data_IF_582156205013
#
_entry.id   IF_582156205013
#
_cell.length_a   1.000
_cell.length_b   1.000
_cell.length_c   1.000
_cell.angle_alpha   90.00
_cell.angle_beta   90.00
_cell.angle_gamma   90.00
#
_symmetry.space_group_name_H-M   'P 1'
#
loop_
_entity.id
_entity.type
_entity.pdbx_description
1 polymer ?
#
# COMPACT_ATOMS: atom_id res chain seq x y z
N UNK A 1 2.27 -22.17 1.74
CA UNK A 1 1.76 -22.24 3.11
C UNK A 1 2.16 -23.22 3.95
N UNK A 2 2.38 -22.70 4.59
CA UNK A 2 2.63 -23.77 6.07
C UNK A 2 2.36 -23.52 7.59
N UNK A 3 1.86 -24.70 8.36
CA UNK A 3 1.31 -24.42 9.37
C UNK A 3 1.82 -25.90 10.63
N UNK A 4 1.32 -25.99 11.63
CA UNK A 4 1.91 -27.09 12.40
C UNK A 4 1.26 -28.25 11.84
N UNK A 5 0.00 -28.32 11.76
CA UNK A 5 -0.76 -29.06 11.04
C UNK A 5 -1.49 -28.69 10.26
N UNK A 6 -2.03 -29.89 9.04
CA UNK A 6 -2.66 -29.18 8.27
C UNK A 6 -4.52 -29.37 8.33
N UNK A 7 -5.44 -28.41 8.68
CA UNK A 7 -6.01 -28.28 8.13
C UNK A 7 -6.96 -28.03 7.01
N UNK A 8 -7.66 -29.04 6.42
CA UNK A 8 -8.04 -28.95 4.90
C UNK A 8 -8.98 -28.26 4.47
N UNK A 9 -10.15 -28.06 5.34
CA UNK A 9 -10.84 -26.79 5.53
C UNK A 9 -10.70 -25.47 5.84
N UNK A 10 -9.28 -25.05 6.61
CA UNK A 10 -8.77 -24.41 6.43
C UNK A 10 -8.25 -23.63 5.57
N UNK A 11 -7.23 -24.25 5.02
CA UNK A 11 -6.40 -24.02 3.88
C UNK A 11 -7.52 -24.18 2.52
N UNK A 12 -8.18 -24.85 2.00
CA UNK A 12 -9.48 -25.00 0.91
C UNK A 12 -10.25 -23.26 1.17
N UNK A 13 -10.21 -22.52 2.22
CA UNK A 13 -10.72 -21.46 2.40
C UNK A 13 -9.53 -20.20 2.05
N UNK A 14 -8.26 -20.62 2.31
CA UNK A 14 -7.03 -19.57 2.32
C UNK A 14 -7.14 -19.86 0.91
N UNK A 15 -6.76 -20.42 0.34
CA UNK A 15 -6.70 -21.29 -1.25
C UNK A 15 -7.30 -20.76 -2.07
N UNK A 16 -8.45 -20.59 -1.84
CA UNK A 16 -9.67 -19.93 -2.92
C UNK A 16 -9.67 -18.19 -2.68
N UNK A 17 -9.00 -17.98 -1.80
CA UNK A 17 -8.98 -16.64 -1.22
C UNK A 17 -7.91 -16.05 -2.35
N UNK A 18 -6.69 -17.01 -2.64
CA UNK A 18 -5.75 -16.17 -3.18
C UNK A 18 -5.65 -16.37 -4.36
N UNK A 19 -6.81 -17.77 -5.00
CA UNK A 19 -7.20 -17.49 -6.29
C UNK A 19 -7.89 -16.89 -6.50
N UNK A 20 -9.51 -16.14 -5.71
CA UNK A 20 -9.80 -15.15 -5.88
C UNK A 20 -9.69 -13.74 -6.33
N UNK A 21 -8.40 -13.69 -5.52
CA UNK A 21 -7.64 -12.34 -5.65
C UNK A 21 -6.24 -12.47 -7.11
N UNK A 22 -6.01 -13.49 -6.96
CA UNK A 22 -5.55 -13.51 -8.64
C UNK A 22 -6.26 -13.74 -10.03
N UNK A 23 -7.49 -13.65 -9.70
CA UNK A 23 -8.50 -13.94 -10.54
C UNK A 23 -9.09 -12.13 -11.22
N UNK A 24 -8.98 -11.42 -9.91
CA UNK A 24 -9.43 -10.22 -10.06
C UNK A 24 -8.02 -9.06 -10.32
N UNK A 25 -6.94 -9.79 -9.83
CA UNK A 25 -5.32 -8.79 -10.30
C UNK A 25 -5.17 -9.50 -11.67
N UNK A 26 -6.08 -10.24 -12.16
CA UNK A 26 -5.41 -10.83 -13.72
C UNK A 26 -4.64 -11.21 -14.05
N UNK A 27 -3.64 -11.82 -12.74
CA UNK A 27 -2.96 -13.02 -12.79
C UNK A 27 -3.00 -14.44 -12.89
N UNK A 28 -1.91 -15.45 -13.54
CA UNK A 28 -2.61 -16.70 -13.10
C UNK A 28 -2.00 -17.37 -11.58
N UNK A 29 -2.60 -18.20 -10.72
CA UNK A 29 -2.38 -18.81 -9.81
C UNK A 29 -1.67 -20.08 -10.68
N UNK A 30 0.00 -19.94 -10.67
CA UNK A 30 0.12 -21.58 -11.82
C UNK A 30 0.29 -22.34 -10.19
N UNK A 31 0.65 -22.56 -8.74
CA UNK A 31 0.89 -23.43 -8.07
C UNK A 31 1.14 -22.91 -6.62
N UNK A 32 1.40 -23.43 -5.99
CA UNK A 32 1.87 -23.77 -4.98
C UNK A 32 2.78 -25.15 -3.89
N UNK A 33 3.02 -24.86 -2.72
CA UNK A 33 3.87 -25.76 -1.72
C UNK A 33 2.58 -25.70 -0.52
N UNK A 34 2.56 -26.78 0.42
CA UNK A 34 2.17 -26.93 1.56
C UNK A 34 3.12 -28.01 2.68
N UNK A 35 3.49 -27.11 3.76
CA UNK A 35 4.37 -28.16 4.60
C UNK A 35 3.52 -28.42 5.69
N UNK A 36 3.36 -29.34 6.47
CA UNK A 36 3.23 -29.62 7.73
C UNK A 36 4.64 -29.41 8.51
N UNK A 37 4.67 -28.12 9.57
CA UNK A 37 5.83 -27.84 10.39
C UNK A 37 5.23 -28.46 12.07
N UNK A 38 5.12 -29.37 12.56
CA UNK A 38 5.17 -29.42 13.92
C UNK A 38 6.09 -29.33 14.94
N UNK A 39 5.64 -28.45 15.88
CA UNK A 39 6.97 -27.70 16.70
C UNK A 39 7.55 -26.46 16.36
N UNK A 40 7.56 -26.11 14.89
CA UNK A 40 7.88 -24.76 14.39
C UNK A 40 6.80 -23.96 14.75
N UNK A 41 5.36 -24.55 13.73
CA UNK A 41 4.16 -23.52 14.35
C UNK A 41 3.40 -23.86 15.63
N UNK A 42 2.88 -22.92 16.51
CA UNK A 42 1.97 -23.49 17.40
C UNK A 42 0.72 -24.03 17.24
N UNK A 43 -0.09 -24.48 17.30
CA UNK A 43 -1.62 -24.81 17.39
C UNK A 43 -2.74 -23.43 16.24
N UNK A 44 -2.72 -23.60 15.51
CA UNK A 44 -3.88 -22.86 14.81
C UNK A 44 -3.29 -22.00 13.95
N UNK A 45 -1.57 -21.65 14.00
CA UNK A 45 -0.57 -20.66 13.54
C UNK A 45 -0.35 -21.18 12.32
N UNK A 46 -0.51 -20.38 11.53
CA UNK A 46 -0.05 -20.37 9.71
C UNK A 46 0.76 -19.36 9.18
N UNK A 47 2.00 -19.71 8.12
CA UNK A 47 2.22 -18.58 7.25
C UNK A 47 1.70 -18.76 5.70
N UNK A 48 2.35 -17.42 5.38
CA UNK A 48 1.89 -17.50 3.51
C UNK A 48 2.83 -17.00 3.41
N UNK A 49 3.48 -17.29 2.10
CA UNK A 49 4.76 -16.55 1.06
C UNK A 49 4.71 -17.00 -0.04
N UNK A 50 4.35 -15.55 -1.18
CA UNK A 50 4.23 -15.66 -2.37
C UNK A 50 4.98 -15.38 -2.99
N UNK A 51 5.12 -15.58 -4.08
CA UNK A 51 6.23 -15.58 -5.34
C UNK A 51 5.29 -14.74 -6.44
N UNK A 52 5.53 -13.84 -7.00
CA UNK A 52 5.35 -13.04 -8.64
C UNK A 52 6.01 -13.22 -9.58
N UNK A 53 6.27 -13.56 -10.44
CA UNK A 53 6.86 -13.31 -11.70
C UNK A 53 6.03 -12.44 -12.96
N UNK A 54 6.46 -11.56 -13.16
CA UNK A 54 5.91 -10.62 -14.43
C UNK A 54 6.84 -10.49 -15.48
N UNK A 55 6.26 -9.78 -16.62
CA UNK A 55 7.65 -9.42 -17.58
C UNK A 55 7.30 -8.39 -18.26
N UNK A 56 8.04 -7.06 -19.05
CA UNK A 56 7.71 -5.32 -19.12
C UNK A 56 8.67 -5.50 -19.80
N UNK A 57 8.34 -4.66 -21.06
CA UNK A 57 9.51 -4.31 -22.22
C UNK A 57 10.18 -3.13 -21.27
N UNK A 58 11.38 -3.28 -21.08
CA UNK A 58 12.89 -2.70 -21.05
C UNK A 58 12.45 -0.82 -21.08
N UNK A 59 11.78 -0.57 -22.83
CA UNK A 59 11.19 0.76 -22.75
C UNK A 59 10.06 1.51 -21.97
N UNK A 60 9.34 0.62 -21.55
CA UNK A 60 8.31 0.51 -20.63
C UNK A 60 8.51 0.98 -19.29
N UNK A 61 9.21 0.52 -18.91
CA UNK A 61 10.41 0.50 -17.43
C UNK A 61 9.84 1.68 -16.96
N UNK A 62 8.87 1.79 -15.50
CA UNK A 62 9.00 2.93 -14.70
C UNK A 62 9.69 3.27 -13.71
N UNK A 63 11.09 3.35 -13.72
CA UNK A 63 12.16 3.70 -13.04
C UNK A 63 12.39 4.81 -11.93
N UNK A 64 11.12 6.15 -12.28
CA UNK A 64 11.93 7.34 -11.52
C UNK A 64 12.60 8.10 -12.41
N UNK A 65 13.19 7.93 -13.99
CA UNK A 65 14.46 8.63 -14.37
C UNK A 65 13.65 9.85 -15.07
N UNK A 66 12.19 9.57 -15.11
CA UNK A 66 11.66 10.79 -15.92
C UNK A 66 11.01 11.86 -14.53
N UNK A 67 10.75 11.40 -13.57
CA UNK A 67 10.31 12.41 -12.58
C UNK A 67 11.19 13.30 -12.62
N UNK A 68 10.01 14.91 -12.62
CA UNK A 68 10.94 16.62 -12.19
C UNK A 68 10.09 17.09 -11.42
N UNK A 69 10.86 18.30 -10.80
CA UNK A 69 10.28 19.20 -10.17
C UNK A 69 8.98 19.44 -11.03
N UNK A 70 7.86 20.07 -10.39
CA UNK A 70 5.89 20.59 -10.41
C UNK A 70 5.37 19.18 -11.00
N UNK A 71 6.03 18.05 -11.15
CA UNK A 71 5.07 16.82 -11.25
C UNK A 71 4.35 16.36 -9.71
N UNK A 72 3.21 15.89 -9.87
CA UNK A 72 1.64 15.78 -9.00
C UNK A 72 1.95 14.65 -8.27
N UNK A 73 1.77 14.81 -7.21
CA UNK A 73 1.99 13.13 -6.23
C UNK A 73 0.39 13.13 -6.15
N UNK A 74 -0.29 12.35 -6.90
CA UNK A 74 -1.52 11.54 -6.99
C UNK A 74 -1.79 10.47 -6.10
N UNK A 75 -2.21 10.57 -5.05
CA UNK A 75 -2.52 9.17 -3.82
C UNK A 75 -3.70 9.00 -4.41
N UNK A 76 -4.04 7.43 -3.99
CA UNK A 76 -4.54 6.71 -4.32
C UNK A 76 -4.94 5.52 -2.71
N UNK A 77 -6.13 5.69 -2.39
CA UNK A 77 -6.69 4.93 -0.70
C UNK A 77 -6.12 3.89 -0.79
N UNK A 78 -6.32 3.74 0.40
CA UNK A 78 -5.99 2.46 1.09
C UNK A 78 -7.24 2.07 2.00
N UNK A 79 -7.50 0.42 1.72
CA UNK A 79 -8.83 0.02 2.19
C UNK A 79 -8.83 -0.05 4.21
N UNK A 80 -7.35 0.32 4.52
CA UNK A 80 -7.02 0.13 6.02
C UNK A 80 -5.67 0.13 6.36
N UNK A 81 -5.10 -0.77 7.12
CA UNK A 81 -3.49 -0.73 7.35
C UNK A 81 -2.78 -1.73 5.85
N UNK A 82 -3.77 -2.34 5.31
CA UNK A 82 -3.29 -3.06 4.47
C UNK A 82 -2.20 -3.97 5.79
N UNK A 83 -1.18 -4.74 4.83
CA UNK A 83 -0.64 -5.77 5.98
C UNK A 83 0.33 -5.37 6.67
N UNK A 84 0.68 -4.08 6.91
CA UNK A 84 1.69 -3.42 7.78
C UNK A 84 1.07 -2.93 8.96
N UNK A 85 2.29 -2.74 9.82
CA UNK A 85 2.00 -2.33 10.87
C UNK A 85 1.48 -3.07 11.96
N UNK A 86 1.12 -4.37 11.83
CA UNK A 86 0.31 -5.28 12.68
C UNK A 86 0.59 -5.58 14.47
N UNK A 87 2.06 -5.88 14.14
CA UNK A 87 3.00 -5.76 15.10
C UNK A 87 2.54 -4.86 16.96
N UNK A 88 2.57 -3.84 16.16
CA UNK A 88 1.89 -2.34 17.04
C UNK A 88 0.34 -2.60 16.86
N UNK A 89 -0.35 -2.45 16.04
CA UNK A 89 -1.57 -2.75 16.10
C UNK A 89 -2.06 -3.71 16.91
N UNK A 90 -1.24 -4.98 16.89
CA UNK A 90 -1.65 -6.61 17.76
C UNK A 90 -1.59 -5.94 19.46
N UNK A 91 -0.21 -5.15 19.69
CA UNK A 91 0.29 -4.48 21.30
C UNK A 91 -0.81 -3.54 21.42
N UNK A 92 -1.87 -2.56 20.40
CA UNK A 92 -2.66 -1.41 21.12
C UNK A 92 -3.86 -2.94 21.30
N UNK A 93 -4.11 -3.75 20.37
CA UNK A 93 -5.58 -4.39 21.10
C UNK A 93 -5.76 -4.72 22.14
N UNK A 94 -4.04 -5.39 22.44
CA UNK A 94 -4.30 -6.28 23.78
C UNK A 94 -4.50 -5.55 24.92
N UNK A 95 -4.19 -3.87 24.86
CA UNK A 95 -4.50 -2.69 26.13
C UNK A 95 -5.79 -2.05 25.56
N UNK A 96 -6.09 -2.08 24.76
CA UNK A 96 -7.39 -0.90 24.27
C UNK A 96 -8.26 -2.19 23.10
N UNK A 97 -10.04 -1.63 24.11
CA UNK A 97 -11.36 -2.46 23.23
C UNK A 97 -11.45 -1.70 22.20
N UNK A 98 -11.12 -1.87 20.62
CA UNK A 98 -11.99 -1.12 19.72
C UNK A 98 -13.21 -1.24 19.75
N UNK A 99 -13.90 0.15 18.69
CA UNK A 99 -15.24 -0.74 18.55
C UNK A 99 -15.43 -1.12 17.34
N UNK A 100 -16.05 -2.21 16.88
CA UNK A 100 -16.66 -2.71 15.83
C UNK A 100 -15.80 -2.36 14.43
N UNK A 101 -16.39 -0.93 14.19
CA UNK A 101 -15.73 -0.37 12.98
C UNK A 101 -14.37 -0.35 12.69
N UNK A 102 -13.82 -0.21 14.12
CA UNK A 102 -12.40 -0.36 13.88
C UNK A 102 -11.83 -1.58 13.24
N UNK A 103 -12.28 -2.56 13.84
CA UNK A 103 -11.99 -3.98 13.81
C UNK A 103 -12.23 -4.56 12.73
N UNK A 104 -13.33 -4.40 11.89
CA UNK A 104 -13.69 -4.31 10.71
C UNK A 104 -12.84 -3.67 9.61
N UNK A 105 -12.52 -2.44 9.54
CA UNK A 105 -11.56 -1.60 9.57
C UNK A 105 -9.78 -2.27 9.35
N UNK A 106 -9.09 -2.86 10.04
CA UNK A 106 -8.25 -3.55 10.71
C UNK A 106 -8.19 -4.98 9.34
N UNK A 107 -9.44 -5.19 9.68
CA UNK A 107 -9.62 -6.46 8.76
C UNK A 107 -9.83 -6.57 7.14
N UNK A 108 -10.19 -5.41 6.70
CA UNK A 108 -10.48 -5.53 5.06
C UNK A 108 -8.78 -6.01 4.42
N UNK A 109 -9.22 -5.91 3.75
CA UNK A 109 -8.17 -7.09 2.71
C UNK A 109 -7.45 -5.90 1.97
N UNK A 110 -6.35 -6.06 1.56
CA UNK A 110 -5.40 -4.68 1.18
C UNK A 110 -6.26 -4.39 -0.37
N UNK A 111 -6.04 -3.24 -0.96
CA UNK A 111 -6.79 -2.82 -1.87
C UNK A 111 -5.89 -3.20 -3.29
N UNK A 112 -6.81 -4.12 -4.18
CA UNK A 112 -5.44 -4.86 -5.54
C UNK A 112 -5.72 -3.51 -6.60
N UNK A 113 -4.33 -3.11 -5.84
CA UNK A 113 -3.98 -2.10 -7.46
C UNK A 113 -3.76 -2.29 -8.96
N UNK A 114 -3.26 -3.57 -8.84
CA UNK A 114 -2.91 -4.09 -10.39
C UNK A 114 -3.52 -3.79 -11.47
N UNK A 115 -4.74 -4.12 -11.85
CA UNK A 115 -5.74 -3.75 -12.86
C UNK A 115 -5.55 -2.42 -12.83
N UNK A 116 -6.55 -1.61 -11.93
CA UNK A 116 -6.22 0.09 -12.22
C UNK A 116 -4.92 0.42 -12.28
N UNK A 117 -4.06 0.19 -11.90
CA UNK A 117 -2.69 0.68 -12.50
C UNK A 117 -1.89 0.64 -13.56
N UNK A 118 -2.12 -1.07 -14.31
CA UNK A 118 -2.13 -1.33 -15.64
C UNK A 118 -2.86 -0.55 -16.29
N UNK A 119 -4.33 0.14 -16.56
CA UNK A 119 -4.78 0.99 -17.12
C UNK A 119 -4.40 1.99 -16.87
N UNK A 120 -4.02 2.40 -15.64
CA UNK A 120 -3.49 4.18 -16.01
C UNK A 120 -2.36 4.17 -16.77
N UNK A 121 -1.10 3.04 -16.90
CA UNK A 121 0.00 3.48 -17.36
C UNK A 121 -0.32 2.91 -18.67
N UNK A 122 -1.37 2.51 -19.06
CA UNK A 122 -1.94 2.30 -20.54
C UNK A 122 -2.07 3.93 -21.24
N UNK A 123 -2.47 5.11 -20.53
CA UNK A 123 -2.89 6.07 -20.82
C UNK A 123 -2.96 7.33 -20.74
N UNK A 124 -1.77 7.53 -19.67
CA UNK A 124 -1.07 8.37 -19.43
C UNK A 124 0.40 7.88 -18.77
N UNK A 125 1.39 8.45 -18.67
CA UNK A 125 2.70 8.57 -18.48
C UNK A 125 3.10 8.95 -17.65
N UNK A 126 3.02 8.11 -16.62
CA UNK A 126 3.26 8.10 -15.24
C UNK A 126 4.60 7.86 -14.62
N UNK A 127 5.25 8.73 -14.48
CA UNK A 127 6.84 8.88 -14.04
C UNK A 127 7.73 8.34 -13.49
N UNK A 128 6.73 7.82 -11.99
CA UNK A 128 6.83 7.02 -10.78
C UNK A 128 5.83 6.82 -10.20
N UNK A 129 5.68 5.44 -9.40
CA UNK A 129 5.25 4.78 -8.69
C UNK A 129 5.51 4.38 -7.18
N UNK A 130 5.01 4.83 -6.10
CA UNK A 130 5.26 3.85 -4.53
C UNK A 130 4.26 3.47 -4.03
N UNK A 131 3.96 1.68 -3.55
CA UNK A 131 3.11 1.03 -3.56
C UNK A 131 3.69 1.34 -1.62
N UNK A 132 2.77 1.97 -1.04
CA UNK A 132 3.09 2.29 0.57
C UNK A 132 2.57 1.17 1.45
N UNK A 133 3.63 0.91 1.99
CA UNK A 133 3.54 -0.42 2.60
C UNK A 133 5.00 -0.18 4.23
N UNK A 134 4.57 -0.79 4.54
CA UNK A 134 5.95 -0.78 6.27
C UNK A 134 7.17 0.44 5.92
N UNK A 135 6.93 1.31 6.60
CA UNK A 135 8.07 2.73 6.28
C UNK A 135 7.18 4.03 5.73
N UNK A 136 6.00 3.38 5.78
CA UNK A 136 4.59 4.62 4.95
C UNK A 136 5.02 5.40 3.85
N UNK A 137 4.50 6.80 3.86
CA UNK A 137 5.22 7.65 2.77
C UNK A 137 6.78 7.90 3.49
N UNK A 138 6.82 7.82 4.26
CA UNK A 138 8.69 8.69 4.82
C UNK A 138 9.80 7.77 4.08
N UNK A 139 9.38 6.47 4.11
CA UNK A 139 10.30 5.55 3.91
C UNK A 139 10.23 5.18 2.37
N UNK A 140 8.97 4.93 1.81
CA UNK A 140 8.59 4.77 0.41
C UNK A 140 8.47 5.53 -0.76
N UNK A 141 8.40 6.45 -0.63
CA UNK A 141 8.56 7.55 -1.47
C UNK A 141 10.15 7.90 -1.85
N UNK A 142 11.16 8.16 -0.93
CA UNK A 142 12.54 7.99 -1.28
C UNK A 142 13.16 7.17 -2.54
N UNK A 143 12.42 5.80 -2.34
CA UNK A 143 12.66 4.72 -3.37
C UNK A 143 12.99 4.78 -4.80
N UNK A 144 11.71 5.90 -5.47
CA UNK A 144 11.69 6.52 -6.32
C UNK A 144 12.49 7.70 -6.61
N UNK A 145 12.41 8.32 -6.15
CA UNK A 145 13.15 9.95 -5.76
C UNK A 145 14.63 9.84 -6.06
N UNK A 146 15.18 10.85 -7.11
CA UNK A 146 16.60 10.92 -7.65
C UNK A 146 16.87 11.69 -6.50
N UNK A 147 18.52 12.06 -5.93
CA UNK A 147 18.80 12.79 -5.31
C UNK A 147 18.58 14.29 -4.89
N UNK A 148 18.68 15.00 -5.67
CA UNK A 148 18.14 16.05 -6.46
C UNK A 148 16.60 16.44 -6.36
N UNK A 149 16.21 15.58 -5.63
CA UNK A 149 14.32 15.74 -5.63
C UNK A 149 13.56 15.51 -4.45
N UNK A 150 13.08 16.46 -4.36
CA UNK A 150 12.17 16.08 -2.89
C UNK A 150 10.73 15.92 -2.94
N UNK A 151 9.90 15.02 -2.36
CA UNK A 151 8.78 15.36 -2.21
C UNK A 151 8.22 15.88 -1.32
N UNK A 152 7.10 17.03 -1.31
CA UNK A 152 6.66 18.01 -0.50
C UNK A 152 4.96 18.14 -0.32
N UNK A 153 4.67 17.32 0.81
CA UNK A 153 3.49 16.65 0.77
C UNK A 153 2.66 17.55 1.86
N UNK A 154 1.67 17.48 1.59
CA UNK A 154 0.43 18.53 2.27
C UNK A 154 0.12 17.59 3.15
N UNK A 155 0.25 17.55 4.67
CA UNK A 155 -0.48 17.23 5.37
C UNK A 155 -2.25 17.26 5.84
N UNK A 156 -2.64 18.31 5.41
CA UNK A 156 -3.82 18.91 5.40
C UNK A 156 -4.73 18.17 3.90
N UNK A 157 -4.07 18.15 3.35
CA UNK A 157 -4.56 16.80 1.68
C UNK A 157 -5.20 15.80 2.25
N UNK A 158 -5.50 15.46 3.32
CA UNK A 158 -6.55 14.31 3.31
C UNK A 158 -6.57 14.41 5.02
N UNK A 159 -7.66 13.02 5.18
CA UNK A 159 -7.84 13.21 6.47
C UNK A 159 -7.56 12.02 6.87
N UNK A 160 -6.50 11.54 8.06
CA UNK A 160 -6.52 10.06 8.12
C UNK A 160 -7.80 8.87 8.56
N UNK A 161 -7.78 8.18 7.99
CA UNK A 161 -9.16 7.31 7.50
C UNK A 161 -9.30 7.05 9.63
N UNK A 162 -10.75 6.74 9.69
CA UNK A 162 -10.94 6.15 11.50
C UNK A 162 -10.14 5.38 12.71
N UNK A 163 -9.83 4.38 11.60
CA UNK A 163 -8.70 3.48 11.94
C UNK A 163 -7.33 4.12 12.50
N UNK A 164 -6.80 5.02 11.48
CA UNK A 164 -5.65 5.98 11.82
C UNK A 164 -5.70 6.49 13.08
N UNK A 165 -6.75 7.29 12.95
CA UNK A 165 -7.28 8.18 14.04
C UNK A 165 -7.38 7.80 15.63
N UNK A 166 -8.15 6.16 15.37
CA UNK A 166 -8.18 5.51 16.69
C UNK A 166 -6.86 5.23 17.56
N UNK A 167 -5.80 4.38 16.76
CA UNK A 167 -4.87 3.86 17.10
C UNK A 167 -3.76 5.19 16.97
N UNK A 168 -4.00 6.42 16.56
CA UNK A 168 -3.10 7.68 17.23
C UNK A 168 -3.06 7.97 18.89
N UNK A 169 -4.83 8.50 18.94
CA UNK A 169 -5.14 8.62 19.77
C UNK A 169 -5.18 8.01 21.04
N UNK A 170 -5.74 6.39 21.03
CA UNK A 170 -5.17 5.40 22.38
C UNK A 170 -4.05 5.36 22.51
N UNK A 171 -2.76 5.16 21.81
CA UNK A 171 -1.89 5.44 22.08
C UNK A 171 -0.22 6.34 22.45
N UNK A 172 -1.61 8.21 22.02
CA UNK A 172 -0.54 9.07 21.61
C UNK A 172 0.75 8.84 20.64
N UNK A 173 0.38 8.43 19.69
CA UNK A 173 1.59 8.16 18.58
C UNK A 173 1.74 9.29 17.80
N UNK A 174 2.96 9.77 17.92
CA UNK A 174 3.57 11.24 17.14
C UNK A 174 3.13 10.85 15.61
N UNK A 175 2.28 12.36 14.98
CA UNK A 175 2.21 12.22 13.49
C UNK A 175 3.25 11.77 12.42
N UNK A 176 4.15 12.05 12.89
CA UNK A 176 5.62 11.53 12.38
C UNK A 176 6.15 9.84 12.13
N UNK A 177 5.54 9.50 13.57
CA UNK A 177 5.27 8.16 13.65
C UNK A 177 4.46 7.34 13.04
N UNK A 178 3.36 7.97 12.87
CA UNK A 178 1.86 7.22 12.33
C UNK A 178 2.76 7.31 10.37
N UNK A 179 2.82 8.57 10.35
CA UNK A 179 3.73 8.69 8.60
C UNK A 179 4.98 7.66 8.70
N UNK A 180 5.53 7.03 9.54
CA UNK A 180 6.44 6.28 9.43
C UNK A 180 5.61 4.84 9.58
N UNK A 181 5.35 4.56 10.00
CA UNK A 181 4.29 2.77 10.48
C UNK A 181 3.77 2.50 9.42
N UNK A 182 2.41 3.55 9.43
CA UNK A 182 1.40 3.30 8.83
C UNK A 182 1.14 3.91 7.35
N UNK A 183 0.51 3.32 6.57
CA UNK A 183 0.12 4.06 5.32
C UNK A 183 -0.90 5.20 5.17
N UNK A 184 -1.12 5.36 6.65
CA UNK A 184 -2.47 6.40 6.95
C UNK A 184 -3.98 6.79 6.04
N UNK A 185 -3.97 6.09 5.29
CA UNK A 185 -4.91 5.99 4.13
C UNK A 185 -4.55 5.96 2.87
N UNK A 186 -3.43 6.27 2.42
CA UNK A 186 -2.65 6.20 1.34
C UNK A 186 -2.29 4.63 1.01
N UNK A 187 -2.94 4.10 0.00
CA UNK A 187 -1.95 2.67 -0.38
C UNK A 187 -1.13 3.06 -1.50
N UNK A 188 -1.17 3.39 -1.99
CA UNK A 188 0.10 3.98 -3.63
C UNK A 188 0.11 5.44 -4.28
N UNK A 189 0.96 5.83 -4.27
CA UNK A 189 1.24 7.30 -4.79
C UNK A 189 1.74 7.08 -6.71
N UNK A 190 0.96 7.86 -7.20
CA UNK A 190 1.53 8.20 -8.75
C UNK A 190 2.17 9.52 -8.80
N UNK A 191 3.25 9.30 -9.32
CA UNK A 191 4.03 10.63 -9.94
C UNK A 191 3.33 10.96 -11.32
N UNK A 192 2.86 11.93 -11.51
CA UNK A 192 2.00 12.39 -12.88
C UNK A 192 2.26 13.77 -13.12
N UNK A 193 1.90 14.02 -14.77
CA UNK A 193 2.21 15.65 -14.79
C UNK A 193 0.98 16.26 -14.52
N UNK A 194 0.27 17.61 -14.28
CA UNK A 194 -0.58 18.53 -13.83
C UNK A 194 -1.72 18.24 -14.98
N UNK A 195 -1.64 18.03 -16.32
CA UNK A 195 -2.62 18.27 -17.73
C UNK A 195 -3.00 16.42 -17.52
N UNK A 196 -2.48 15.22 -16.63
CA UNK A 196 -2.61 14.15 -16.93
C UNK A 196 -4.18 13.86 -15.90
N UNK A 197 -4.00 14.95 -14.67
CA UNK A 197 -4.44 14.96 -13.42
C UNK A 197 -6.29 14.17 -13.77
N UNK A 198 -6.79 14.73 -14.49
CA UNK A 198 -8.42 14.56 -14.62
C UNK A 198 -8.71 13.35 -15.42
N UNK A 199 -7.81 13.05 -16.36
CA UNK A 199 -7.41 11.59 -16.67
C UNK A 199 -7.11 10.97 -16.05
N UNK A 200 -6.38 10.87 -15.14
CA UNK A 200 -5.96 9.86 -14.58
C UNK A 200 -6.98 9.29 -13.40
N UNK A 201 -7.69 11.09 -12.47
CA UNK A 201 -8.94 10.45 -11.55
C UNK A 201 -9.98 9.92 -12.23
N UNK A 202 -10.42 10.13 -13.51
CA UNK A 202 -11.48 9.32 -13.95
C UNK A 202 -11.14 7.70 -14.12
N UNK A 203 -9.85 7.63 -14.87
CA UNK A 203 -9.41 6.11 -14.61
C UNK A 203 -9.48 5.69 -13.06
N UNK A 204 -8.89 6.03 -11.90
CA UNK A 204 -9.00 5.19 -11.05
C UNK A 204 -10.92 5.51 -9.88
N UNK A 205 -11.40 6.55 -10.57
CA UNK A 205 -12.87 6.53 -9.88
C UNK A 205 -13.34 5.46 -10.66
N UNK A 206 -13.55 4.69 -12.05
CA UNK A 206 -14.20 3.56 -12.62
C UNK A 206 -13.85 2.52 -11.98
N UNK A 207 -12.92 2.66 -11.56
CA UNK A 207 -12.41 1.21 -10.29
C UNK A 207 -12.90 1.38 -9.20
N UNK A 208 -13.38 2.39 -9.09
CA UNK A 208 -14.27 3.20 -7.12
C UNK A 208 -12.87 3.15 -6.42
N UNK A 209 -11.87 3.78 -7.00
CA UNK A 209 -10.29 3.81 -6.30
C UNK A 209 -10.47 5.34 -6.08
N UNK A 210 -11.12 6.49 -4.73
CA UNK A 210 -10.77 7.43 -4.50
C UNK A 210 -9.13 7.74 -4.57
N UNK A 211 -9.28 8.78 -5.60
CA UNK A 211 -7.56 9.73 -5.74
C UNK A 211 -7.70 11.10 -5.17
N UNK A 212 -7.03 11.62 -4.32
CA UNK A 212 -6.62 13.04 -4.20
C UNK A 212 -4.71 13.33 -4.33
N UNK A 213 -4.62 14.56 -4.97
CA UNK A 213 -3.26 15.35 -4.91
C UNK A 213 -2.82 15.66 -3.51
N UNK A 214 -1.48 15.26 -3.16
CA UNK A 214 -1.49 15.04 -1.68
C UNK A 214 -0.13 16.41 -1.75
N UNK A 215 0.11 16.86 -2.92
CA UNK A 215 1.38 17.71 -2.76
C UNK A 215 2.60 17.32 -4.04
N UNK A 216 3.37 17.41 -4.07
CA UNK A 216 4.11 17.60 -6.00
C UNK A 216 5.99 17.41 -5.29
N UNK A 217 6.47 17.03 -6.70
CA UNK A 217 8.23 17.05 -6.68
C UNK A 217 8.81 18.58 -6.73
N UNK A 218 9.27 18.83 -6.03
CA UNK A 218 10.64 20.08 -5.85
C UNK A 218 11.90 19.58 -6.17
N UNK A 219 13.02 20.34 -6.33
CA UNK A 219 14.20 20.53 -6.09
C UNK A 219 14.34 20.37 -4.89
N UNK A 220 15.54 19.44 -4.72
CA UNK A 220 15.91 18.93 -2.90
C UNK A 220 17.29 20.11 -3.24
N UNK A 221 17.32 20.68 -1.95
CA UNK A 221 18.85 21.36 -1.74
C UNK A 221 19.27 20.39 -0.50
N UNK A 222 18.22 19.75 0.27
CA UNK A 222 18.64 18.99 1.33
C UNK A 222 18.52 17.36 1.65
N UNK A 223 19.06 17.10 2.32
CA UNK A 223 19.25 15.55 2.72
C UNK A 223 18.08 14.79 2.81
N UNK A 224 17.36 15.17 3.05
CA UNK A 224 15.95 14.36 2.86
C UNK A 224 15.01 14.57 1.92
N UNK A 225 14.39 13.45 1.40
CA UNK A 225 13.28 13.31 0.29
C UNK A 225 12.38 13.38 0.37
N UNK A 226 11.53 13.51 1.44
CA UNK A 226 10.54 13.73 2.09
C UNK A 226 9.92 15.13 2.69
N UNK A 227 9.38 15.92 2.53
CA UNK A 227 9.00 16.94 2.79
C UNK A 227 7.57 17.03 3.40
N UNK A 228 7.41 17.29 4.79
CA UNK A 228 5.88 17.29 5.32
C UNK A 228 5.63 19.20 5.31
N UNK A 229 4.40 19.13 5.41
CA UNK A 229 3.80 20.92 4.92
C UNK A 229 2.34 20.71 5.56
#
# INVERSE_FOLDING_TARGET
>A
FASSKLDSKTTARIVNGIAKACKISGCALLGGETAEMPGHYTKDNFDLAGFSVGVIEKSKLINGKKIKPGHLLLAIESSGPHSNGYSLIRKILNKHKPPEAIIKSILKPTNLYSVPILELIKKIDVKGMAHITGGGLTENMPRILKKNLVAEINLEAWKFPPVFKWLQEVEKISKEDMLRIFNCGIGMVCIIEKNALTKAQKILTKHRLKSFIIGSIKKNYLKNKVQYI
#
